data_IF_461842976979
#
_entry.id   IF_461842976979
#
_cell.length_a   1.000
_cell.length_b   1.000
_cell.length_c   1.000
_cell.angle_alpha   90.00
_cell.angle_beta   90.00
_cell.angle_gamma   90.00
#
_symmetry.space_group_name_H-M   'P 1'
#
loop_
_entity.id
_entity.type
_entity.pdbx_description
1 polymer ?
#
# COMPACT_ATOMS: atom_id res chain seq x y z
N UNK A 1 1.45 1.14 32.81
CA UNK A 1 2.41 1.11 32.05
C UNK A 1 1.62 1.01 30.94
N UNK A 2 1.12 1.78 30.08
CA UNK A 2 0.03 1.61 28.63
C UNK A 2 1.15 1.02 27.61
N UNK A 3 1.16 -0.50 27.20
CA UNK A 3 2.19 -0.54 26.28
C UNK A 3 1.43 0.48 24.99
N UNK A 4 2.65 0.46 24.30
CA UNK A 4 2.45 1.24 23.21
C UNK A 4 1.86 0.12 21.84
N UNK A 5 0.53 0.92 20.63
CA UNK A 5 -0.22 -0.09 20.40
C UNK A 5 1.54 -0.31 19.22
N UNK A 6 2.32 0.76 18.60
CA UNK A 6 3.14 0.47 18.03
C UNK A 6 4.74 0.08 18.46
N UNK A 7 5.63 -0.40 18.00
CA UNK A 7 5.45 -1.09 16.66
C UNK A 7 4.50 -1.91 17.39
N UNK A 8 3.90 -3.09 15.78
CA UNK A 8 2.71 -4.60 16.29
C UNK A 8 3.82 -5.60 16.34
N UNK A 9 4.39 -6.23 17.57
CA UNK A 9 5.03 -7.40 17.20
C UNK A 9 4.51 -8.64 16.93
N UNK A 10 5.12 -8.83 15.92
CA UNK A 10 4.90 -10.10 14.41
C UNK A 10 5.47 -11.27 15.36
N UNK A 11 4.94 -12.50 16.14
CA UNK A 11 5.90 -13.81 15.80
C UNK A 11 6.64 -14.16 14.61
N UNK A 12 7.80 -14.49 14.94
CA UNK A 12 8.86 -15.00 13.55
C UNK A 12 8.09 -16.05 13.05
N UNK A 13 7.81 -16.27 12.14
CA UNK A 13 7.42 -17.78 11.38
C UNK A 13 8.42 -19.11 11.61
N UNK A 14 8.45 -20.32 11.72
CA UNK A 14 9.08 -21.39 11.22
C UNK A 14 9.31 -20.82 10.16
N UNK A 15 9.96 -21.99 9.31
CA UNK A 15 10.81 -22.39 8.14
C UNK A 15 10.00 -22.60 7.30
N UNK A 16 8.75 -23.48 7.75
CA UNK A 16 7.72 -24.55 7.01
C UNK A 16 6.38 -23.03 6.86
N UNK A 17 6.67 -22.23 7.76
CA UNK A 17 5.61 -20.98 7.79
C UNK A 17 5.64 -20.15 6.43
N UNK A 18 7.15 -19.74 6.51
CA UNK A 18 7.26 -18.74 5.66
C UNK A 18 7.45 -19.50 4.24
N UNK A 19 7.75 -20.87 4.08
CA UNK A 19 7.95 -21.62 2.87
C UNK A 19 6.44 -21.51 2.14
N UNK A 20 5.39 -21.99 3.31
CA UNK A 20 4.04 -21.83 2.55
C UNK A 20 3.76 -20.47 2.13
N UNK A 21 3.63 -19.41 2.91
CA UNK A 21 3.88 -17.97 2.52
C UNK A 21 3.82 -17.66 1.40
N UNK A 22 5.50 -17.85 1.38
CA UNK A 22 6.01 -17.27 -0.05
C UNK A 22 5.37 -18.44 -1.15
N UNK A 23 4.76 -19.65 -1.14
CA UNK A 23 4.24 -20.68 -1.83
C UNK A 23 3.25 -19.97 -2.59
N UNK A 24 2.62 -19.79 -1.18
CA UNK A 24 1.13 -18.97 -1.68
C UNK A 24 0.94 -17.04 -2.25
N UNK A 25 2.22 -16.27 -2.01
CA UNK A 25 2.00 -15.48 -2.41
C UNK A 25 2.43 -15.58 -4.25
N UNK A 26 2.95 -16.67 -4.03
CA UNK A 26 3.55 -17.25 -5.81
C UNK A 26 2.36 -16.97 -6.51
N UNK A 27 1.41 -18.37 -6.09
CA UNK A 27 0.19 -18.59 -6.86
C UNK A 27 -0.94 -17.46 -6.88
N UNK A 28 -0.93 -16.36 -5.52
CA UNK A 28 -1.58 -15.47 -5.69
C UNK A 28 -1.19 -14.56 -6.99
N UNK A 29 -0.52 -14.23 -6.75
CA UNK A 29 -0.06 -13.11 -8.04
C UNK A 29 0.02 -13.34 -9.48
N UNK A 30 0.17 -15.21 -9.35
CA UNK A 30 -0.31 -15.64 -10.88
C UNK A 30 -1.96 -15.58 -11.67
N UNK A 31 -2.64 -15.74 -10.07
CA UNK A 31 -4.18 -15.72 -9.90
C UNK A 31 -4.62 -14.62 -10.23
N UNK A 32 -4.08 -13.24 -9.46
CA UNK A 32 -4.56 -11.96 -9.33
C UNK A 32 -5.30 -11.71 -10.72
N UNK A 33 -4.02 -11.37 -12.07
CA UNK A 33 -4.78 -10.56 -13.08
C UNK A 33 -5.58 -11.36 -13.98
N UNK A 34 -5.87 -12.56 -13.73
CA UNK A 34 -6.99 -13.37 -14.68
C UNK A 34 -8.09 -13.54 -14.30
N UNK A 35 -8.12 -13.65 -12.62
CA UNK A 35 -9.57 -13.63 -12.03
C UNK A 35 -9.77 -12.31 -11.40
N UNK A 36 -9.08 -11.23 -11.10
CA UNK A 36 -9.42 -9.85 -10.52
C UNK A 36 -9.14 -8.83 -11.12
N UNK A 37 -9.19 -8.58 -12.50
CA UNK A 37 -8.92 -7.63 -13.08
C UNK A 37 -9.73 -6.54 -12.56
N UNK A 38 -10.74 -6.51 -12.08
CA UNK A 38 -11.51 -5.43 -11.89
C UNK A 38 -10.99 -4.44 -10.72
N UNK A 39 -10.83 -5.45 -9.28
CA UNK A 39 -10.17 -4.86 -8.57
C UNK A 39 -8.64 -4.14 -8.39
N UNK A 40 -7.81 -4.88 -9.55
CA UNK A 40 -6.38 -4.30 -9.76
C UNK A 40 -6.52 -2.79 -10.60
N UNK A 41 -7.63 -2.71 -11.55
CA UNK A 41 -7.78 -1.68 -12.98
C UNK A 41 -8.13 -0.37 -11.04
N UNK A 42 -9.28 -0.89 -10.73
CA UNK A 42 -9.17 0.21 -9.27
C UNK A 42 -8.32 0.84 -8.48
N UNK A 43 -7.34 -0.46 -8.30
CA UNK A 43 -6.54 -0.03 -7.11
C UNK A 43 -5.38 0.43 -7.76
N UNK A 44 -5.23 0.84 -8.81
CA UNK A 44 -3.88 0.92 -10.08
C UNK A 44 -4.37 2.56 -10.68
N UNK A 45 -5.76 2.35 -10.93
CA UNK A 45 -6.34 3.66 -11.26
C UNK A 45 -6.72 4.28 -10.76
N UNK A 46 -6.96 4.21 -9.20
CA UNK A 46 -7.23 5.00 -8.48
C UNK A 46 -5.79 6.63 -7.87
N UNK A 47 -4.52 6.22 -8.02
CA UNK A 47 -3.74 7.38 -8.15
C UNK A 47 -3.66 7.93 -9.34
N UNK A 48 -3.81 7.42 -10.38
CA UNK A 48 -3.56 7.81 -11.51
C UNK A 48 -4.85 9.53 -11.58
N UNK A 49 -5.87 8.85 -11.41
CA UNK A 49 -6.92 9.53 -11.21
C UNK A 49 -6.92 10.81 -10.79
N UNK A 50 -6.67 10.44 -9.31
CA UNK A 50 -6.76 11.23 -8.39
C UNK A 50 -5.27 12.26 -8.18
N UNK A 51 -4.36 11.74 -8.74
CA UNK A 51 -3.09 12.73 -9.13
C UNK A 51 -3.74 14.47 -9.56
N UNK A 52 -2.91 15.19 -8.56
CA UNK A 52 -2.90 16.41 -9.00
C UNK A 52 -2.11 17.05 -10.42
N UNK A 53 -2.71 17.90 -11.34
CA UNK A 53 -1.86 18.23 -11.91
C UNK A 53 -0.45 18.33 -12.09
N UNK A 54 0.63 18.60 -12.88
CA UNK A 54 1.71 19.08 -12.41
C UNK A 54 2.59 18.39 -11.55
N UNK A 55 2.67 17.65 -10.82
CA UNK A 55 3.62 16.95 -10.14
C UNK A 55 4.72 16.64 -10.72
N UNK A 56 5.98 16.66 -10.18
CA UNK A 56 7.16 16.54 -10.77
C UNK A 56 8.07 15.31 -10.59
N UNK A 57 7.80 15.03 -8.61
CA UNK A 57 8.68 14.30 -8.25
C UNK A 57 7.66 13.36 -7.42
N UNK A 58 7.93 12.01 -7.50
CA UNK A 58 7.04 10.87 -6.68
C UNK A 58 7.84 9.73 -6.13
N UNK A 59 7.24 9.48 -5.21
CA UNK A 59 7.79 7.97 -3.79
C UNK A 59 6.48 7.41 -4.02
N UNK A 60 6.63 6.22 -4.54
CA UNK A 60 5.52 4.88 -4.36
C UNK A 60 6.63 4.41 -3.41
N UNK A 61 5.81 3.51 -2.51
CA UNK A 61 6.14 2.10 -1.39
C UNK A 61 5.37 1.45 -1.76
N UNK A 62 6.57 0.65 -1.71
CA UNK A 62 5.43 -1.32 -1.61
C UNK A 62 5.54 -1.30 -2.89
N UNK A 63 6.37 -0.84 -4.03
CA UNK A 63 6.10 -1.25 -5.71
C UNK A 63 5.46 -2.23 -6.11
N UNK A 64 6.45 -3.37 -5.17
CA UNK A 64 6.18 -4.44 -6.30
C UNK A 64 6.67 -4.87 -7.13
N UNK A 65 6.76 -5.23 -8.57
CA UNK A 65 7.31 -5.73 -9.73
C UNK A 65 6.87 -4.01 -10.42
N UNK A 66 6.39 -3.40 -10.17
CA UNK A 66 6.31 -1.95 -10.95
C UNK A 66 4.91 -1.88 -11.51
N UNK A 67 3.39 -2.80 -10.62
CA UNK A 67 2.11 -2.85 -11.31
C UNK A 67 1.87 -1.39 -11.37
N UNK A 68 1.68 -0.77 -10.55
CA UNK A 68 0.83 0.53 -10.67
C UNK A 68 1.60 1.34 -11.76
N UNK A 69 2.73 1.44 -11.58
CA UNK A 69 3.85 2.22 -13.04
C UNK A 69 3.52 2.15 -14.46
N UNK A 70 2.98 0.61 -14.57
CA UNK A 70 2.26 0.32 -15.87
C UNK A 70 0.95 0.71 -15.75
N UNK A 71 0.25 1.55 -15.01
CA UNK A 71 -1.05 2.56 -15.22
C UNK A 71 -0.69 3.81 -15.04
N UNK A 72 0.41 3.85 -15.26
CA UNK A 72 0.94 5.62 -15.15
C UNK A 72 1.00 5.71 -16.65
N UNK A 73 0.42 7.11 -16.78
CA UNK A 73 1.30 8.29 -18.13
C UNK A 73 1.98 9.26 -18.21
N UNK A 74 3.30 8.71 -17.23
CA UNK A 74 4.60 9.95 -16.78
C UNK A 74 5.38 9.92 -18.53
N UNK A 75 5.32 11.25 -18.27
CA UNK A 75 6.68 12.44 -18.72
C UNK A 75 7.85 11.46 -19.19
N UNK A 76 8.88 11.63 -20.13
CA UNK A 76 10.45 11.13 -19.60
C UNK A 76 10.99 11.80 -18.50
N UNK A 77 10.51 13.32 -18.09
CA UNK A 77 11.03 13.98 -16.59
C UNK A 77 10.50 13.60 -15.42
N UNK A 78 8.93 13.06 -16.11
CA UNK A 78 8.12 12.34 -14.49
C UNK A 78 8.99 11.06 -14.25
N UNK A 79 9.91 10.35 -15.10
CA UNK A 79 9.74 8.99 -15.33
C UNK A 79 11.41 9.28 -14.34
N UNK A 80 11.87 9.89 -14.70
CA UNK A 80 13.03 10.03 -14.02
C UNK A 80 13.16 10.57 -12.17
N UNK A 81 12.15 11.26 -12.49
CA UNK A 81 11.92 11.38 -10.66
C UNK A 81 10.95 10.69 -10.04
N UNK A 82 10.29 9.65 -10.68
CA UNK A 82 9.99 8.78 -9.97
C UNK A 82 10.47 7.63 -9.33
N UNK A 83 10.65 7.57 -8.02
CA UNK A 83 10.99 6.91 -6.96
C UNK A 83 10.09 5.74 -6.03
N UNK A 84 10.51 4.26 -6.91
CA UNK A 84 9.91 3.24 -6.45
C UNK A 84 10.60 2.66 -5.47
N UNK A 85 10.26 2.27 -4.28
CA UNK A 85 10.82 1.83 -2.97
C UNK A 85 10.03 -0.02 -3.50
N UNK A 86 10.67 -0.88 -2.69
CA UNK A 86 9.94 -1.90 -2.83
C UNK A 86 11.39 -2.73 -1.57
N UNK A 87 11.22 -3.31 -0.80
CA UNK A 87 11.48 -4.16 0.20
C UNK A 87 12.94 -5.41 -0.39
N UNK A 88 12.42 -6.13 -1.44
CA UNK A 88 12.85 -7.01 -1.83
C UNK A 88 13.52 -6.53 -3.19
N UNK A 89 14.39 -7.10 -3.27
CA UNK A 89 15.47 -7.14 -4.11
C UNK A 89 15.25 -7.23 -5.41
N UNK A 90 15.05 -8.60 -5.05
CA UNK A 90 14.75 -9.53 -6.76
C UNK A 90 13.41 -8.84 -7.52
N UNK A 91 12.17 -8.09 -6.77
CA UNK A 91 12.07 -7.43 -7.55
C UNK A 91 12.13 -5.98 -7.70
N UNK A 92 12.71 -5.28 -6.85
CA UNK A 92 12.84 -4.12 -7.48
C UNK A 92 14.20 -4.37 -8.36
N UNK A 93 14.78 -5.46 -8.55
CA UNK A 93 15.55 -5.78 -10.24
C UNK A 93 14.72 -6.04 -11.43
N UNK A 94 13.45 -6.13 -11.14
CA UNK A 94 12.37 -6.51 -12.37
C UNK A 94 12.16 -5.27 -12.34
N UNK A 95 11.71 -4.04 -11.45
CA UNK A 95 11.18 -2.63 -12.06
C UNK A 95 12.39 -2.02 -12.73
N UNK A 96 13.80 -1.92 -12.38
CA UNK A 96 14.95 -1.30 -12.91
C UNK A 96 14.75 -2.07 -14.59
N UNK A 97 14.64 -2.81 -14.28
CA UNK A 97 14.74 -4.01 -15.98
C UNK A 97 13.32 -2.94 -16.68
N UNK A 98 12.43 -3.58 -16.33
CA UNK A 98 11.58 -3.06 -17.05
C UNK A 98 11.61 -1.45 -17.01
N UNK A 99 11.40 -0.92 -15.98
CA UNK A 99 11.19 0.85 -16.10
C UNK A 99 12.46 1.77 -16.13
N UNK A 100 13.67 1.52 -16.93
CA UNK A 100 14.58 1.65 -16.93
C UNK A 100 15.04 3.31 -16.62
N UNK A 101 14.31 4.04 -16.36
CA UNK A 101 14.15 5.69 -16.20
C UNK A 101 13.35 5.80 -14.81
N UNK A 102 12.60 4.90 -14.33
CA UNK A 102 12.68 5.04 -12.68
C UNK A 102 13.62 4.83 -11.60
N UNK A 103 13.32 5.23 -10.95
CA UNK A 103 14.74 5.27 -10.16
C UNK A 103 14.17 4.17 -8.88
N UNK A 104 14.69 3.32 -8.46
CA UNK A 104 14.20 1.90 -7.55
C UNK A 104 15.05 2.25 -6.34
N UNK A 105 14.45 2.64 -4.81
CA UNK A 105 14.77 2.56 -4.00
C UNK A 105 14.63 1.56 -3.23
N UNK A 106 15.94 0.30 -2.58
CA UNK A 106 15.55 -0.48 -1.71
C UNK A 106 15.99 -0.47 -0.33
N UNK A 107 14.44 -1.23 0.47
CA UNK A 107 14.50 -1.03 1.69
C UNK A 107 12.99 -1.02 2.34
N UNK A 108 13.43 -1.03 3.80
CA UNK A 108 12.01 -0.60 4.79
C UNK A 108 11.51 0.58 4.49
N UNK A 109 10.46 0.36 3.91
CA UNK A 109 9.71 1.93 3.90
C UNK A 109 9.15 2.96 5.41
N UNK A 110 9.66 1.66 6.21
CA UNK A 110 9.16 1.75 8.00
C UNK A 110 10.69 2.59 8.35
N UNK A 111 11.45 2.56 7.98
CA UNK A 111 12.66 3.58 7.89
C UNK A 111 12.60 4.65 7.24
N UNK A 112 13.34 5.48 7.92
CA UNK A 112 13.60 7.17 7.29
C UNK A 112 14.70 6.67 5.96
N UNK A 113 14.11 8.13 4.94
CA UNK A 113 14.53 7.81 3.68
C UNK A 113 15.53 9.37 3.22
N UNK A 114 16.89 8.78 2.54
CA UNK A 114 17.73 10.00 2.30
C UNK A 114 17.30 10.71 1.20
N UNK A 115 16.18 11.35 1.73
CA UNK A 115 15.56 12.76 0.60
C UNK A 115 15.28 13.89 1.98
N UNK A 116 15.38 14.98 1.27
CA UNK A 116 15.07 16.22 1.81
C UNK A 116 13.64 16.20 2.42
N UNK A 117 13.33 17.60 3.38
CA UNK A 117 11.67 17.40 3.77
C UNK A 117 10.95 18.01 2.46
N UNK A 118 9.90 17.74 2.39
CA UNK A 118 9.59 18.40 0.98
C UNK A 118 9.72 17.64 -0.02
N UNK A 119 10.52 17.10 -0.48
CA UNK A 119 11.47 16.70 -1.36
C UNK A 119 10.11 16.18 -2.87
N UNK A 120 9.33 15.53 -1.92
CA UNK A 120 8.04 14.54 -2.98
C UNK A 120 6.87 15.80 -3.27
N UNK A 121 6.42 15.67 -4.74
CA UNK A 121 4.85 16.33 -4.37
C UNK A 121 3.84 15.30 -4.49
N UNK A 122 4.51 14.01 -4.47
CA UNK A 122 3.45 12.55 -4.55
C UNK A 122 4.19 11.61 -4.16
N UNK A 123 3.20 11.05 -2.72
CA UNK A 123 3.37 10.00 -2.11
C UNK A 123 2.27 8.93 -2.11
N UNK A 124 2.95 7.43 -2.96
CA UNK A 124 1.74 6.93 -3.51
C UNK A 124 1.66 5.16 -2.80
N UNK A 125 0.75 4.62 -2.02
CA UNK A 125 1.44 3.27 -0.99
C UNK A 125 -0.37 2.60 -1.80
N UNK A 126 0.21 1.40 -2.45
CA UNK A 126 -1.18 0.42 -2.86
C UNK A 126 -1.15 -0.48 -2.29
N UNK A 127 -2.05 -1.08 -1.36
CA UNK A 127 -1.85 -2.07 -0.68
C UNK A 127 -0.45 -2.28 0.30
N UNK A 128 -0.27 -1.20 1.06
CA UNK A 128 1.21 -1.05 2.15
C UNK A 128 0.65 -1.46 3.50
N UNK A 129 0.18 -0.37 3.33
CA UNK A 129 -0.12 0.33 5.24
C UNK A 129 -0.61 -0.96 5.96
N UNK A 130 -1.54 -1.72 5.21
CA UNK A 130 -2.18 -2.82 6.28
C UNK A 130 -1.29 -3.79 6.52
N UNK A 131 0.00 -3.85 6.15
CA UNK A 131 1.30 -4.64 6.59
C UNK A 131 2.30 -4.29 7.39
N UNK A 132 2.43 -3.09 7.68
CA UNK A 132 3.12 -2.37 8.17
C UNK A 132 3.20 -2.78 9.45
N UNK A 133 4.37 -3.24 10.38
CA UNK A 133 4.11 -3.05 12.36
C UNK A 133 4.40 -1.62 12.73
N UNK A 134 5.01 -1.29 12.10
CA UNK A 134 5.50 0.11 12.22
C UNK A 134 4.70 1.29 11.54
N UNK A 135 3.61 1.19 11.19
CA UNK A 135 2.72 2.34 10.58
C UNK A 135 3.14 4.01 10.77
N UNK A 136 2.62 3.67 12.44
CA UNK A 136 3.38 5.62 12.71
C UNK A 136 4.77 5.69 11.78
N UNK A 137 5.56 5.01 11.62
CA UNK A 137 6.67 5.62 11.29
C UNK A 137 6.71 5.86 9.76
N UNK A 138 6.18 4.90 9.34
CA UNK A 138 5.70 5.45 7.07
C UNK A 138 4.96 6.66 7.26
N UNK A 139 3.95 6.67 8.08
CA UNK A 139 3.09 7.72 7.78
C UNK A 139 3.90 9.15 8.20
N UNK A 140 4.94 9.33 9.64
CA UNK A 140 5.29 10.83 10.15
C UNK A 140 6.45 10.89 8.49
N UNK A 141 6.97 9.75 7.77
CA UNK A 141 7.70 10.15 7.04
C UNK A 141 7.52 10.26 5.42
N UNK A 142 6.16 10.29 5.17
CA UNK A 142 5.58 10.40 3.77
C UNK A 142 4.86 11.90 4.19
N UNK A 143 5.10 12.12 5.73
CA UNK A 143 4.43 13.63 5.61
C UNK A 143 5.73 14.59 5.93
N UNK A 144 6.89 14.05 6.06
CA UNK A 144 8.07 14.91 6.32
C UNK A 144 8.69 15.16 4.80
N UNK A 145 8.45 14.28 3.90
CA UNK A 145 8.95 14.04 2.57
C UNK A 145 8.11 14.50 1.57
N UNK A 146 6.70 14.91 1.59
CA UNK A 146 5.75 15.29 0.86
C UNK A 146 5.68 17.15 1.29
N UNK A 147 5.54 17.81 0.35
CA UNK A 147 5.78 19.25 -0.05
C UNK A 147 4.55 19.45 0.45
N UNK A 148 4.39 20.49 1.72
CA UNK A 148 3.45 21.02 2.80
C UNK A 148 2.48 21.58 1.39
N UNK A 149 2.73 22.41 0.72
CA UNK A 149 1.63 23.58 0.31
C UNK A 149 0.99 22.48 -1.37
N UNK A 150 1.86 21.30 -2.25
CA UNK A 150 1.36 20.82 -3.34
C UNK A 150 1.39 19.55 -3.30
N UNK A 151 1.93 19.19 -2.37
CA UNK A 151 1.93 17.35 -1.93
C UNK A 151 0.88 16.59 -1.80
N UNK A 152 0.90 15.59 -2.28
CA UNK A 152 -0.23 14.78 -2.01
C UNK A 152 0.20 12.94 -1.75
N UNK A 153 -0.80 12.38 -0.82
CA UNK A 153 -0.67 11.23 -0.61
C UNK A 153 -1.87 10.70 -1.15
N UNK A 154 -1.64 9.74 -1.59
CA UNK A 154 -2.57 8.71 -2.34
C UNK A 154 -2.38 7.02 -2.01
N UNK A 155 -3.35 6.83 -1.38
CA UNK A 155 -3.55 5.10 -1.28
C UNK A 155 -4.72 4.74 -0.93
N UNK A 156 -4.59 3.01 -1.35
CA UNK A 156 -4.90 2.18 -1.67
C UNK A 156 -5.36 1.24 -0.34
N UNK A 157 -6.29 0.84 0.13
CA UNK A 157 -6.19 0.14 1.32
C UNK A 157 -7.27 -1.21 0.85
N UNK A 158 -7.39 -2.05 2.01
CA UNK A 158 -8.34 -3.13 1.68
C UNK A 158 -9.57 -2.86 2.70
N UNK A 159 -10.79 -3.27 2.83
CA UNK A 159 -11.65 -2.85 4.06
C UNK A 159 -11.81 -4.18 4.58
N UNK A 160 -10.46 -4.69 5.14
CA UNK A 160 -10.27 -5.86 6.13
C UNK A 160 -10.89 -5.49 7.39
N UNK A 161 -11.44 -6.66 7.81
CA UNK A 161 -12.39 -6.53 9.06
C UNK A 161 -14.20 -6.41 8.48
N UNK A 162 -14.51 -5.83 7.82
CA UNK A 162 -15.57 -5.68 6.69
C UNK A 162 -16.43 -7.41 6.72
N UNK A 163 -17.74 -7.62 6.57
CA UNK A 163 -18.76 -8.37 6.09
C UNK A 163 -17.66 -8.66 4.61
N UNK A 164 -18.14 -7.72 3.49
CA UNK A 164 -18.10 -7.70 1.88
C UNK A 164 -16.62 -8.54 1.98
N UNK A 165 -15.42 -7.88 2.71
CA UNK A 165 -13.75 -8.46 2.14
C UNK A 165 -13.97 -9.72 2.65
N UNK A 166 -14.09 -9.63 4.15
CA UNK A 166 -14.33 -11.30 4.66
C UNK A 166 -15.17 -12.43 4.06
N UNK A 167 -16.41 -11.53 3.23
CA UNK A 167 -16.94 -13.20 2.19
C UNK A 167 -16.20 -13.02 0.81
N UNK A 168 -15.77 -12.10 0.35
CA UNK A 168 -15.01 -12.20 -0.91
C UNK A 168 -13.18 -12.82 -0.87
N UNK A 169 -12.95 -12.69 0.49
CA UNK A 169 -12.22 -13.49 0.69
C UNK A 169 -12.19 -14.77 1.06
N UNK A 170 -12.96 -15.61 1.43
CA UNK A 170 -13.71 -17.08 1.91
C UNK A 170 -14.10 -17.65 0.70
N UNK A 171 -14.69 -16.91 -0.35
CA UNK A 171 -14.52 -17.68 -1.80
C UNK A 171 -13.21 -17.25 -2.82
N UNK A 172 -12.06 -16.63 -2.47
CA UNK A 172 -11.32 -16.26 -3.19
C UNK A 172 -9.78 -16.92 -2.68
N UNK A 173 -9.29 -15.87 -1.78
CA UNK A 173 -7.67 -16.06 -1.23
C UNK A 173 -7.87 -17.63 -0.23
N UNK A 174 -8.70 -17.65 0.61
CA UNK A 174 -9.09 -18.50 1.39
C UNK A 174 -9.66 -19.87 1.06
N UNK A 175 -9.74 -19.95 -0.43
CA UNK A 175 -10.30 -21.36 -1.07
C UNK A 175 -9.09 -22.04 -1.50
N UNK A 176 -8.06 -20.82 -2.18
CA UNK A 176 -7.14 -21.48 -3.22
C UNK A 176 -6.26 -21.89 -1.91
N UNK A 177 -5.91 -20.88 -0.93
CA UNK A 177 -5.39 -21.36 0.50
C UNK A 177 -5.62 -22.92 0.61
N UNK A 178 -6.91 -23.66 1.18
CA UNK A 178 -7.28 -24.54 1.82
C UNK A 178 -7.67 -25.56 0.62
N UNK A 179 -7.16 -25.29 -0.93
CA UNK A 179 -6.90 -25.90 -1.95
C UNK A 179 -5.17 -26.85 -1.76
N UNK A 180 -4.20 -25.73 -1.41
CA UNK A 180 -2.29 -26.45 -1.14
C UNK A 180 -2.31 -26.49 0.13
N UNK A 181 -3.26 -26.32 1.28
CA UNK A 181 -2.25 -26.43 2.36
C UNK A 181 -3.87 -26.60 3.07
N UNK A 182 -3.21 -27.71 4.20
CA UNK A 182 -3.91 -28.47 5.23
C UNK A 182 -3.62 -27.52 6.72
N UNK A 183 -4.06 -26.27 6.79
CA UNK A 183 -3.37 -25.55 7.67
C UNK A 183 -4.51 -24.55 7.79
N UNK A 184 -5.12 -23.99 8.79
CA UNK A 184 -6.01 -22.57 8.72
C UNK A 184 -5.79 -21.11 7.82
N UNK A 185 -6.21 -20.77 6.99
CA UNK A 185 -6.03 -19.62 6.47
C UNK A 185 -5.87 -18.47 7.28
N UNK A 186 -6.58 -18.40 8.48
CA UNK A 186 -6.40 -17.17 9.26
C UNK A 186 -4.76 -17.15 10.07
N UNK A 187 -4.23 -18.03 10.32
CA UNK A 187 -2.89 -17.90 10.73
C UNK A 187 -1.83 -17.30 9.54
N UNK A 188 -2.12 -17.12 8.24
CA UNK A 188 -1.17 -16.35 7.40
C UNK A 188 -2.31 -15.30 6.89
N UNK A 189 -3.33 -15.03 7.19
CA UNK A 189 -3.87 -13.38 6.58
C UNK A 189 -3.77 -12.42 7.94
N UNK A 190 -3.72 -12.97 9.18
CA UNK A 190 -3.86 -12.13 10.56
C UNK A 190 -2.00 -11.79 10.67
N UNK A 191 -1.01 -12.17 10.00
CA UNK A 191 0.22 -11.93 10.01
C UNK A 191 0.27 -11.13 8.51
N UNK A 192 -0.36 -10.89 7.66
CA UNK A 192 -0.20 -10.36 6.32
C UNK A 192 -1.21 -8.89 6.73
N UNK A 193 -2.54 -9.00 7.22
CA UNK A 193 -3.15 -7.77 7.37
C UNK A 193 -3.27 -7.77 8.43
N UNK A 194 -2.71 -6.99 9.22
CA UNK A 194 -2.70 -6.52 10.33
C UNK A 194 -3.12 -5.09 10.58
N UNK A 195 -3.40 -4.57 9.66
CA UNK A 195 -4.03 -2.91 10.15
C UNK A 195 -4.95 -2.94 9.84
N UNK A 196 -5.66 -2.56 10.07
CA UNK A 196 -7.61 -2.30 9.73
C UNK A 196 -7.58 -1.22 8.93
N UNK A 197 -8.46 -0.73 8.70
CA UNK A 197 -8.63 0.36 7.56
C UNK A 197 -9.05 1.74 8.79
N UNK A 198 -9.94 1.64 10.25
CA UNK A 198 -9.95 2.25 10.84
C UNK A 198 -8.46 2.81 11.62
N UNK A 199 -7.63 1.63 12.16
CA UNK A 199 -6.21 2.10 12.44
C UNK A 199 -5.74 3.20 11.86
N UNK A 200 -5.53 2.58 10.27
CA UNK A 200 -4.72 3.81 9.50
C UNK A 200 -5.30 5.13 9.26
N UNK A 201 -6.66 5.10 8.80
CA UNK A 201 -7.15 6.09 8.95
C UNK A 201 -6.73 7.23 10.67
N UNK A 202 -6.75 6.74 11.46
CA UNK A 202 -6.50 7.08 13.01
C UNK A 202 -5.25 7.87 13.19
N UNK A 203 -3.90 7.13 12.86
CA UNK A 203 -2.88 7.33 12.57
C UNK A 203 -2.43 8.27 11.18
N UNK A 204 -3.55 8.46 10.18
CA UNK A 204 -3.10 9.41 9.16
C UNK A 204 -3.87 10.72 9.94
N UNK A 205 -4.99 10.72 10.47
CA UNK A 205 -5.28 12.06 10.93
C UNK A 205 -4.83 13.28 11.32
N UNK A 206 -3.60 12.98 11.85
CA UNK A 206 -2.86 13.87 13.11
C UNK A 206 -2.10 14.35 11.85
N UNK A 207 -1.78 14.28 11.15
CA UNK A 207 -0.56 14.67 9.73
C UNK A 207 -1.44 15.18 8.36
N UNK A 208 -2.73 14.30 7.96
CA UNK A 208 -3.20 14.48 6.96
C UNK A 208 -4.61 14.90 7.31
N UNK A 209 -4.82 15.94 5.98
CA UNK A 209 -6.66 16.06 5.44
C UNK A 209 -6.93 14.95 4.48
N UNK A 210 -7.92 13.88 4.39
CA UNK A 210 -8.86 13.67 3.30
C UNK A 210 -9.21 14.20 2.50
N UNK A 211 -9.17 14.41 1.41
CA UNK A 211 -9.74 15.58 0.40
C UNK A 211 -10.65 14.65 -0.98
N UNK A 212 -10.20 12.97 -0.81
CA UNK A 212 -11.03 12.85 -1.67
C UNK A 212 -11.43 11.35 -1.19
N UNK A 213 -11.99 10.38 -1.49
CA UNK A 213 -12.57 8.92 -1.17
C UNK A 213 -12.94 8.38 -2.13
N UNK A 214 -12.33 7.35 -2.82
CA UNK A 214 -13.30 6.49 -3.60
C UNK A 214 -13.57 5.14 -2.97
N UNK A 215 -14.59 4.17 -3.37
CA UNK A 215 -14.77 2.98 -2.59
C UNK A 215 -15.25 1.82 -4.02
N UNK A 216 -14.51 0.78 -4.05
CA UNK A 216 -14.32 0.07 -4.98
C UNK A 216 -15.29 -1.62 -4.45
N UNK A 217 -16.66 -2.45 -4.65
CA UNK A 217 -16.67 -2.40 -5.97
C UNK A 217 -18.18 -1.10 -6.28
N UNK A 218 -19.04 -0.88 -5.28
CA UNK A 218 -20.19 0.16 -4.86
C UNK A 218 -20.15 1.80 -5.14
N UNK A 219 -18.72 2.18 -4.94
CA UNK A 219 -19.04 3.44 -4.81
C UNK A 219 -19.26 4.32 -3.94
N UNK A 220 -19.76 3.53 -3.10
CA UNK A 220 -20.84 4.00 -1.74
C UNK A 220 -19.67 4.19 -0.83
N UNK A 221 -19.79 5.26 0.36
CA UNK A 221 -19.24 5.43 1.64
C UNK A 221 -19.24 4.33 2.31
N UNK A 222 -19.71 3.69 2.86
CA UNK A 222 -19.66 2.21 3.37
C UNK A 222 -18.64 1.29 3.29
N UNK A 223 -17.81 1.59 4.26
CA UNK A 223 -16.56 0.18 4.24
C UNK A 223 -17.28 -1.20 4.50
N UNK A 224 -18.23 -1.52 4.92
CA UNK A 224 -18.96 -2.52 5.20
C UNK A 224 -19.20 -3.27 3.73
N UNK A 225 -19.92 -3.17 2.69
CA UNK A 225 -20.22 -3.73 1.36
C UNK A 225 -18.77 -3.28 0.42
N UNK A 226 -17.92 -2.45 1.24
CA UNK A 226 -16.88 -2.65 -0.14
C UNK A 226 -15.47 -3.23 0.12
N UNK A 227 -14.26 -3.60 -1.19
CA UNK A 227 -13.51 -4.63 -0.53
C UNK A 227 -12.21 -3.51 -0.36
N UNK A 228 -11.95 -2.24 -1.41
CA UNK A 228 -11.12 -1.87 -1.33
C UNK A 228 -11.83 0.23 -1.29
N UNK A 229 -10.49 0.63 -0.54
CA UNK A 229 -10.98 1.91 -0.53
C UNK A 229 -9.50 2.66 -0.97
N UNK A 230 -9.95 3.85 -1.73
CA UNK A 230 -8.65 4.78 -2.41
C UNK A 230 -9.13 6.03 -1.78
N UNK A 231 -7.64 6.86 -1.28
CA UNK A 231 -7.79 7.84 0.11
C UNK A 231 -6.51 9.29 -0.73
N UNK A 232 -6.95 10.08 -1.46
CA UNK A 232 -5.92 11.19 -1.98
C UNK A 232 -6.40 12.05 -0.22
N UNK A 233 -5.01 12.69 -0.09
CA UNK A 233 -4.85 13.18 1.03
C UNK A 233 -3.48 14.54 1.17
N UNK A 234 -4.22 15.47 1.76
CA UNK A 234 -3.43 16.36 1.71
C UNK A 234 -3.03 16.65 3.21
N UNK A 235 -1.22 16.86 2.77
CA UNK A 235 -0.53 17.31 4.02
C UNK A 235 -0.88 18.15 4.94
N UNK A 236 -1.57 18.54 5.94
CA UNK A 236 -1.57 20.14 7.25
C UNK A 236 -0.35 20.67 7.21
N UNK A 237 -0.63 21.75 7.23
CA UNK A 237 0.55 22.21 7.81
C UNK A 237 1.46 21.96 8.89
N UNK A 238 0.51 22.09 9.63
CA UNK A 238 1.18 21.37 10.80
C UNK A 238 0.41 20.36 12.11
N UNK A 239 1.34 19.16 12.33
CA UNK A 239 0.31 18.28 12.82
C UNK A 239 -0.88 18.94 13.52
N UNK A 240 -1.63 17.87 14.05
CA UNK A 240 -2.52 17.89 15.27
C UNK A 240 -2.35 18.01 16.65
N UNK A 241 -1.23 17.40 16.72
CA UNK A 241 -0.44 17.26 17.81
C UNK A 241 0.72 16.67 17.80
N UNK A 242 1.71 17.84 17.55
CA UNK A 242 3.21 18.39 18.13
C UNK A 242 3.61 18.36 19.20
#
# INVERSE_FOLDING_TARGET
>A
MQTSKWPKILSVLTPEQQQRSDHFMKLWHELLPNRYGMIEKFNHSFPVKFSLPGFKTTLEVGAGLGEHIHHEKLTPEQEKNYYANEFRENMAADIRRVFPRVQTVVGDCQQPFDFADGFFDRFIAVHVFEHLPNLPATIREAYRLLNKEKGQLLIVIPTEGSPAYTLARAISAERVWKKHFNVPYKEFIGREHINLPQEILEELNPYFTVEARSFFPLGVPFVFCNLCIGLSLKPRPKPLHG
#
